data_IF_224641864661
#
_entry.id   IF_224641864661
#
_cell.length_a   1.000
_cell.length_b   1.000
_cell.length_c   1.000
_cell.angle_alpha   90.00
_cell.angle_beta   90.00
_cell.angle_gamma   90.00
#
_symmetry.space_group_name_H-M   'P 1'
#
loop_
_entity.id
_entity.type
_entity.pdbx_description
1 polymer ?
#
# COMPACT_ATOMS: atom_id res chain seq x y z
N UNK A 1 -13.20 -5.50 -39.43
CA UNK A 1 -13.00 -6.24 -38.17
C UNK A 1 -14.45 -5.92 -37.93
N UNK A 2 -14.80 -4.79 -37.27
CA UNK A 2 -15.90 -4.84 -36.42
C UNK A 2 -17.30 -4.85 -37.26
N UNK A 3 -17.27 -4.19 -38.75
CA UNK A 3 -18.60 -4.75 -39.13
C UNK A 3 -19.25 -6.37 -39.41
N UNK A 4 -17.46 -7.49 -39.64
CA UNK A 4 -17.61 -8.47 -39.71
C UNK A 4 -18.01 -9.09 -38.42
N UNK A 5 -17.88 -9.01 -37.10
CA UNK A 5 -18.31 -9.41 -36.22
C UNK A 5 -19.42 -8.84 -35.97
N UNK A 6 -20.04 -7.44 -36.19
CA UNK A 6 -21.67 -7.68 -35.91
C UNK A 6 -22.32 -8.57 -36.71
N UNK A 7 -21.55 -8.69 -37.94
CA UNK A 7 -23.04 -9.48 -38.91
C UNK A 7 -22.86 -11.10 -38.80
N UNK A 8 -21.70 -11.36 -37.88
CA UNK A 8 -21.23 -12.52 -37.30
C UNK A 8 -22.64 -13.06 -35.99
N UNK A 9 -22.43 -12.12 -35.01
CA UNK A 9 -23.45 -11.97 -33.91
C UNK A 9 -25.29 -12.38 -34.10
N UNK A 10 -24.96 -11.28 -35.38
CA UNK A 10 -26.43 -10.85 -35.83
C UNK A 10 -27.26 -11.59 -36.52
N UNK A 11 -26.38 -12.57 -37.36
CA UNK A 11 -26.59 -13.66 -37.95
C UNK A 11 -26.91 -15.03 -36.60
N UNK A 12 -25.92 -14.92 -35.68
CA UNK A 12 -26.34 -16.23 -34.63
C UNK A 12 -27.44 -15.92 -33.95
N UNK A 13 -27.88 -14.74 -33.63
CA UNK A 13 -29.31 -14.20 -33.10
C UNK A 13 -30.21 -14.80 -33.69
N UNK A 14 -30.17 -14.34 -35.24
CA UNK A 14 -31.66 -15.23 -35.85
C UNK A 14 -31.62 -16.68 -36.06
N UNK A 15 -30.45 -17.02 -35.81
CA UNK A 15 -30.49 -18.82 -35.62
C UNK A 15 -30.93 -19.07 -34.19
N UNK A 16 -30.62 -18.60 -33.12
CA UNK A 16 -31.57 -18.43 -31.62
C UNK A 16 -33.09 -18.21 -31.81
N UNK A 17 -33.55 -17.65 -33.36
CA UNK A 17 -35.18 -17.24 -32.63
C UNK A 17 -35.38 -15.67 -32.11
N UNK A 18 -34.62 -14.77 -32.16
CA UNK A 18 -34.59 -13.26 -32.02
C UNK A 18 -35.12 -12.44 -33.10
N UNK A 19 -36.07 -11.97 -32.96
CA UNK A 19 -36.93 -10.99 -34.33
C UNK A 19 -35.77 -10.04 -34.73
N UNK A 20 -35.86 -9.06 -35.16
CA UNK A 20 -34.92 -8.47 -36.01
C UNK A 20 -34.36 -7.28 -35.03
N UNK A 21 -34.78 -7.13 -34.08
CA UNK A 21 -34.75 -5.80 -33.15
C UNK A 21 -33.80 -6.32 -32.13
N UNK A 22 -34.33 -7.74 -31.34
CA UNK A 22 -33.66 -8.61 -30.95
C UNK A 22 -32.38 -9.00 -31.10
N UNK A 23 -32.07 -9.12 -32.35
CA UNK A 23 -30.64 -9.62 -33.08
C UNK A 23 -29.95 -8.73 -33.22
N UNK A 24 -30.15 -7.46 -33.25
CA UNK A 24 -29.94 -6.42 -33.24
C UNK A 24 -28.88 -5.83 -32.00
N UNK A 25 -30.04 -6.42 -31.25
CA UNK A 25 -29.71 -5.57 -29.60
C UNK A 25 -28.55 -6.81 -29.24
N UNK A 26 -28.91 -7.52 -29.34
CA UNK A 26 -27.95 -9.07 -29.11
C UNK A 26 -27.10 -8.99 -29.39
N UNK A 27 -26.37 -8.42 -31.20
CA UNK A 27 -25.24 -7.89 -31.88
C UNK A 27 -24.23 -7.18 -30.93
N UNK A 28 -25.05 -6.12 -30.94
CA UNK A 28 -24.46 -4.36 -30.44
C UNK A 28 -23.70 -5.51 -28.24
N UNK A 29 -24.68 -5.59 -27.91
CA UNK A 29 -24.33 -6.02 -26.63
C UNK A 29 -22.68 -7.19 -27.02
N UNK A 30 -23.21 -8.26 -27.32
CA UNK A 30 -22.16 -8.90 -27.81
C UNK A 30 -20.71 -8.54 -28.36
N UNK A 31 -20.61 -7.47 -28.80
CA UNK A 31 -19.54 -6.48 -29.17
C UNK A 31 -18.61 -5.64 -28.35
N UNK A 32 -19.33 -5.15 -27.73
CA UNK A 32 -19.52 -3.92 -26.79
C UNK A 32 -19.07 -5.02 -25.85
N UNK A 33 -19.32 -6.55 -25.07
CA UNK A 33 -18.79 -7.10 -24.01
C UNK A 33 -17.05 -7.82 -24.98
N UNK A 34 -17.38 -7.95 -25.99
CA UNK A 34 -16.27 -8.56 -26.67
C UNK A 34 -15.17 -7.34 -26.59
N UNK A 35 -15.48 -6.24 -26.93
CA UNK A 35 -14.00 -4.88 -26.67
C UNK A 35 -14.25 -4.93 -25.34
N UNK A 36 -15.05 -4.86 -24.13
CA UNK A 36 -14.61 -4.55 -22.93
C UNK A 36 -13.46 -5.63 -22.59
N UNK A 37 -13.88 -6.65 -23.20
CA UNK A 37 -12.90 -8.39 -22.40
C UNK A 37 -11.57 -8.11 -23.13
N UNK A 38 -11.71 -7.38 -24.82
CA UNK A 38 -10.28 -7.34 -25.03
C UNK A 38 -9.20 -6.27 -24.69
N UNK A 39 -10.20 -5.24 -24.01
CA UNK A 39 -9.73 -4.02 -23.48
C UNK A 39 -8.70 -4.76 -22.18
N UNK A 40 -9.49 -4.84 -21.30
CA UNK A 40 -9.40 -6.22 -20.38
C UNK A 40 -8.17 -6.91 -20.50
N UNK A 41 -7.68 -7.49 -21.19
CA UNK A 41 -6.86 -8.22 -21.67
C UNK A 41 -5.41 -7.54 -22.02
N UNK A 42 -5.42 -6.58 -22.70
CA UNK A 42 -4.62 -5.77 -23.23
C UNK A 42 -3.92 -5.05 -21.62
N UNK A 43 -5.28 -4.40 -20.69
CA UNK A 43 -4.68 -3.78 -19.70
C UNK A 43 -3.90 -4.11 -18.58
N UNK A 44 -4.26 -5.45 -19.34
CA UNK A 44 -3.57 -6.86 -17.72
C UNK A 44 -2.17 -6.89 -18.31
N UNK A 45 -2.16 -7.27 -19.54
CA UNK A 45 -0.66 -7.77 -20.03
C UNK A 45 0.28 -6.64 -20.11
N UNK A 46 -0.32 -4.84 -20.42
CA UNK A 46 0.48 -4.03 -20.50
C UNK A 46 1.68 -3.46 -18.89
N UNK A 47 -0.17 -4.05 -17.59
CA UNK A 47 0.37 -4.00 -15.96
C UNK A 47 1.77 -5.09 -15.96
N UNK A 48 1.34 -6.12 -16.40
CA UNK A 48 2.95 -7.08 -16.21
C UNK A 48 3.89 -6.62 -16.84
N UNK A 49 4.09 -6.17 -18.11
CA UNK A 49 5.22 -6.11 -18.90
C UNK A 49 5.47 -4.80 -18.01
N UNK A 50 4.60 -3.59 -17.76
CA UNK A 50 5.40 -2.41 -17.47
C UNK A 50 6.09 -2.86 -15.76
N UNK A 51 5.73 -3.52 -15.10
CA UNK A 51 6.51 -3.99 -14.14
C UNK A 51 7.31 -4.84 -14.10
N UNK A 52 7.35 -6.00 -15.23
CA UNK A 52 8.58 -6.29 -15.46
C UNK A 52 9.60 -6.03 -16.02
N UNK A 53 9.71 -4.51 -16.62
CA UNK A 53 10.49 -4.59 -17.92
C UNK A 53 10.58 -2.81 -16.81
N UNK A 54 9.95 -1.90 -17.07
CA UNK A 54 9.98 -0.50 -16.63
C UNK A 54 10.29 -0.03 -15.21
N UNK A 55 9.39 -0.91 -14.31
CA UNK A 55 9.83 -1.06 -13.21
C UNK A 55 11.15 -0.80 -12.27
N UNK A 56 11.68 -2.09 -12.72
CA UNK A 56 13.30 -2.05 -12.17
C UNK A 56 14.37 -0.97 -12.88
N UNK A 57 14.06 -0.55 -13.88
CA UNK A 57 14.90 1.16 -15.09
C UNK A 57 14.67 1.44 -13.52
N UNK A 58 13.34 2.40 -13.42
CA UNK A 58 12.52 3.87 -12.42
C UNK A 58 13.48 3.38 -11.16
N UNK A 59 13.82 2.16 -10.66
CA UNK A 59 14.00 2.13 -9.44
C UNK A 59 15.36 2.45 -8.78
N UNK A 60 16.28 1.58 -10.40
CA UNK A 60 17.97 1.83 -10.60
C UNK A 60 17.90 3.12 -11.08
N UNK A 61 17.26 4.13 -11.41
CA UNK A 61 17.34 5.51 -11.91
C UNK A 61 17.43 6.24 -10.94
N UNK A 62 16.45 5.80 -9.84
CA UNK A 62 16.40 6.83 -8.58
C UNK A 62 17.35 5.96 -7.68
N UNK A 63 17.28 5.03 -7.63
CA UNK A 63 18.74 4.84 -6.49
C UNK A 63 18.80 3.01 -7.01
N UNK A 64 19.95 3.13 -7.22
CA UNK A 64 21.14 2.18 -8.12
C UNK A 64 21.51 0.63 -7.04
N UNK A 65 21.13 0.94 -5.71
CA UNK A 65 21.50 0.00 -4.40
C UNK A 65 19.75 -0.34 -4.06
N UNK A 66 18.87 0.03 -4.99
CA UNK A 66 17.73 -0.44 -4.80
C UNK A 66 17.69 -1.66 -5.51
N UNK A 67 16.26 -3.00 -5.69
CA UNK A 67 16.34 -4.21 -6.05
C UNK A 67 14.44 -4.15 -6.10
N UNK A 68 13.60 -4.21 -7.19
CA UNK A 68 12.58 -4.57 -7.13
C UNK A 68 12.19 -5.44 -7.79
N UNK A 69 10.93 -6.57 -7.27
CA UNK A 69 11.04 -7.61 -7.45
C UNK A 69 8.98 -7.40 -7.18
N UNK A 70 8.52 -8.22 -8.35
CA UNK A 70 6.81 -7.74 -8.71
C UNK A 70 6.30 -8.24 -7.82
N UNK A 71 6.74 -9.87 -7.88
CA UNK A 71 5.68 -11.09 -7.22
C UNK A 71 6.08 -11.20 -5.76
N UNK A 72 6.82 -10.41 -5.00
CA UNK A 72 7.51 -10.82 -3.74
C UNK A 72 6.96 -9.17 -2.80
N UNK A 73 6.89 -9.67 -1.78
CA UNK A 73 6.48 -8.41 -0.56
C UNK A 73 6.89 -8.79 0.83
N UNK A 74 6.84 -7.93 1.80
CA UNK A 74 7.27 -7.65 3.08
C UNK A 74 6.63 -9.10 3.79
N UNK A 75 7.12 -10.21 4.35
CA UNK A 75 6.39 -11.56 4.72
C UNK A 75 5.48 -11.22 5.75
N UNK A 76 4.71 -12.32 5.76
CA UNK A 76 3.36 -11.95 7.03
C UNK A 76 4.12 -11.69 8.46
N UNK A 77 5.51 -12.47 8.35
CA UNK A 77 5.49 -12.47 9.85
C UNK A 77 6.83 -10.94 9.87
N UNK A 78 7.02 -10.61 9.02
CA UNK A 78 7.88 -9.18 9.98
C UNK A 78 6.31 -7.64 9.62
N UNK A 79 5.39 -7.88 8.87
CA UNK A 79 3.94 -7.58 9.09
C UNK A 79 3.48 -7.61 10.59
N UNK A 80 3.75 -8.96 11.28
CA UNK A 80 2.75 -8.85 12.45
C UNK A 80 4.45 -8.95 13.92
N UNK A 81 5.58 -8.40 13.41
CA UNK A 81 6.39 -8.78 13.88
C UNK A 81 6.38 -7.27 15.54
N UNK A 82 5.81 -6.63 15.01
CA UNK A 82 5.14 -4.77 16.01
C UNK A 82 4.09 -5.49 16.81
N UNK A 83 3.35 -6.24 16.12
CA UNK A 83 2.18 -6.67 17.09
C UNK A 83 1.01 -5.45 17.05
N UNK A 84 1.64 -4.61 16.20
CA UNK A 84 0.14 -3.51 15.95
C UNK A 84 -0.81 -4.02 15.44
N UNK A 85 -0.79 -5.14 14.56
CA UNK A 85 -1.98 -5.94 14.03
C UNK A 85 -2.73 -7.31 14.85
N UNK A 86 -4.06 -7.77 14.85
CA UNK A 86 -4.21 -8.75 15.06
C UNK A 86 -3.43 -9.86 14.64
N UNK A 87 -3.03 -10.95 15.13
CA UNK A 87 -2.76 -12.63 14.47
C UNK A 87 -3.94 -13.25 13.59
N UNK A 88 -4.87 -12.91 14.51
CA UNK A 88 -6.45 -13.11 14.06
C UNK A 88 -6.62 -12.94 12.37
N UNK A 89 -5.65 -12.95 11.21
CA UNK A 89 -6.37 -12.67 10.20
C UNK A 89 -6.21 -13.85 9.09
N UNK A 90 -7.12 -13.82 8.16
CA UNK A 90 -7.79 -14.62 7.61
C UNK A 90 -7.12 -14.73 5.80
N UNK A 91 -6.12 -13.64 5.64
CA UNK A 91 -5.57 -13.46 4.71
C UNK A 91 -4.44 -12.09 4.67
N UNK A 92 -3.29 -12.73 4.22
CA UNK A 92 -1.97 -11.83 3.85
C UNK A 92 -1.38 -11.87 2.60
N UNK A 93 -1.47 -10.79 1.98
CA UNK A 93 -0.80 -11.15 0.53
C UNK A 93 -0.07 -9.77 0.16
N UNK A 94 0.20 -9.27 -1.02
CA UNK A 94 0.92 -8.36 -1.67
C UNK A 94 1.66 -8.59 -2.54
N UNK A 95 2.47 -7.18 -2.97
CA UNK A 95 3.12 -6.93 -4.52
C UNK A 95 4.18 -6.34 -4.13
N UNK A 96 5.12 -6.04 -5.24
CA UNK A 96 5.82 -5.09 -5.21
C UNK A 96 6.79 -4.53 -4.30
N UNK A 97 7.75 -5.62 -4.48
CA UNK A 97 8.81 -5.71 -3.06
C UNK A 97 9.72 -4.28 -3.25
N UNK A 98 9.95 -3.30 -3.27
CA UNK A 98 11.26 -2.53 -3.11
C UNK A 98 12.07 -2.59 -1.98
N UNK A 99 13.57 -3.15 -2.24
CA UNK A 99 14.43 -3.27 -0.93
C UNK A 99 16.33 -2.91 -1.73
N UNK A 100 16.66 -2.47 -0.40
CA UNK A 100 18.01 -1.72 -0.82
C UNK A 100 18.41 -0.62 0.49
N UNK A 101 19.48 -0.44 -0.18
CA UNK A 101 20.09 0.58 0.76
C UNK A 101 19.86 2.16 -0.14
N UNK A 102 19.39 2.94 1.30
CA UNK A 102 19.15 4.58 1.12
C UNK A 102 20.12 5.32 1.85
N UNK A 103 21.30 6.08 1.76
CA UNK A 103 22.26 6.70 2.29
C UNK A 103 22.56 5.75 3.50
N UNK A 104 22.79 4.64 3.27
CA UNK A 104 23.25 3.58 3.85
C UNK A 104 22.19 2.68 4.74
N UNK A 105 20.90 3.04 4.75
CA UNK A 105 19.96 2.61 5.51
C UNK A 105 19.25 1.53 4.78
N UNK A 106 19.10 0.33 5.38
CA UNK A 106 17.93 -0.56 5.03
C UNK A 106 16.95 -0.44 5.09
N UNK A 107 16.34 -0.38 3.80
CA UNK A 107 15.10 -0.14 3.76
C UNK A 107 14.28 -1.36 3.25
N UNK A 108 13.23 -1.59 3.46
CA UNK A 108 12.28 -2.65 2.10
C UNK A 108 10.44 -1.54 2.53
N UNK A 109 9.81 -1.84 1.34
CA UNK A 109 8.81 -1.51 1.50
C UNK A 109 7.87 -2.47 0.37
N UNK A 110 6.85 -2.71 0.79
CA UNK A 110 6.09 -3.30 -0.45
C UNK A 110 4.45 -2.90 0.00
N UNK A 111 3.47 -3.11 -1.49
CA UNK A 111 2.27 -2.79 -0.55
C UNK A 111 1.93 -4.49 -0.50
N UNK A 112 0.95 -4.51 0.67
CA UNK A 112 0.11 -5.41 1.41
C UNK A 112 -1.10 -5.35 1.52
N UNK A 113 -1.89 -6.41 1.37
CA UNK A 113 -3.37 -6.69 1.95
C UNK A 113 -3.70 -7.83 2.33
N UNK A 114 -4.57 -7.04 3.76
CA UNK A 114 -4.63 -7.97 5.42
C UNK A 114 -6.26 -8.28 5.34
N UNK A 115 -6.47 -9.28 5.45
CA UNK A 115 -8.75 -9.06 5.76
C UNK A 115 -8.21 -10.09 7.03
N UNK A 116 -9.12 -9.91 7.73
CA UNK A 116 -9.95 -10.98 8.83
C UNK A 116 -11.45 -11.18 8.57
N UNK A 117 -11.46 -12.29 9.46
CA UNK A 117 -12.95 -12.59 9.31
C UNK A 117 -13.85 -11.83 10.47
N UNK A 118 -14.82 -11.38 10.18
CA UNK A 118 -15.45 -10.72 11.07
C UNK A 118 -16.49 -11.82 11.56
N UNK A 119 -17.28 -11.97 12.89
CA UNK A 119 -18.15 -12.71 12.88
C UNK A 119 -19.42 -11.99 13.62
N UNK A 120 -20.67 -11.76 13.30
CA UNK A 120 -21.48 -10.55 13.82
C UNK A 120 -22.66 -12.16 13.89
N UNK A 121 -23.87 -11.99 14.85
CA UNK A 121 -25.30 -12.59 14.97
C UNK A 121 -25.63 -11.56 14.60
N UNK A 122 -26.95 -12.06 13.50
CA UNK A 122 -27.97 -11.51 13.33
C UNK A 122 -28.82 -11.77 13.04
N UNK A 123 -29.99 -12.07 13.56
CA UNK A 123 -31.23 -12.92 14.18
C UNK A 123 -31.18 -14.17 14.46
N UNK A 124 -29.89 -14.45 15.64
CA UNK A 124 -29.47 -15.98 16.27
C UNK A 124 -28.41 -16.40 15.37
N UNK A 125 -28.18 -16.37 13.81
CA UNK A 125 -27.02 -17.38 13.04
C UNK A 125 -26.07 -16.32 13.00
N UNK A 126 -24.85 -16.78 13.37
CA UNK A 126 -23.46 -16.30 13.06
C UNK A 126 -23.24 -16.41 11.25
N UNK A 127 -22.98 -14.79 11.25
CA UNK A 127 -22.69 -14.58 9.79
C UNK A 127 -21.29 -14.27 9.88
N UNK A 128 -20.30 -14.46 9.07
CA UNK A 128 -19.09 -14.17 8.92
C UNK A 128 -18.98 -13.69 7.62
N UNK A 129 -18.11 -12.32 7.45
CA UNK A 129 -17.74 -11.18 6.70
C UNK A 129 -16.44 -11.13 6.86
N UNK A 130 -15.44 -11.61 5.73
CA UNK A 130 -14.57 -11.12 5.76
C UNK A 130 -13.97 -9.74 5.49
N UNK A 131 -13.61 -8.73 6.02
CA UNK A 131 -13.16 -7.29 6.17
C UNK A 131 -12.02 -6.75 5.70
N UNK A 132 -11.20 -6.09 5.20
CA UNK A 132 -10.53 -5.78 4.90
C UNK A 132 -9.71 -4.55 5.82
N UNK A 133 -8.59 -5.33 6.96
CA UNK A 133 -7.63 -4.75 7.81
C UNK A 133 -6.80 -3.72 7.98
N UNK A 134 -6.33 -4.24 6.62
CA UNK A 134 -5.00 -2.57 6.00
C UNK A 134 -4.57 -3.03 4.38
N UNK A 135 -4.77 -2.38 3.64
CA UNK A 135 -4.37 -2.33 2.20
C UNK A 135 -3.80 -0.88 1.85
N UNK A 136 -2.29 -1.25 1.34
CA UNK A 136 -1.26 0.09 1.32
C UNK A 136 -0.10 -0.79 1.43
N UNK A 137 0.84 0.32 2.21
CA UNK A 137 2.09 0.61 2.33
C UNK A 137 2.71 -0.16 3.34
N UNK A 138 3.52 -0.98 3.60
CA UNK A 138 4.28 -1.45 4.54
C UNK A 138 5.44 -0.87 4.15
N UNK A 139 6.67 -0.04 4.79
CA UNK A 139 7.83 0.74 4.90
C UNK A 139 8.25 0.08 6.03
N UNK A 140 9.74 -0.56 5.87
CA UNK A 140 10.67 -1.05 6.85
C UNK A 140 12.02 -0.40 6.70
N UNK A 141 12.77 0.21 7.72
CA UNK A 141 14.11 0.78 7.92
C UNK A 141 14.50 0.35 8.91
N UNK A 142 16.07 -0.23 8.83
CA UNK A 142 16.65 -0.64 10.19
C UNK A 142 17.57 0.71 10.70
N UNK A 143 17.39 1.09 11.20
CA UNK A 143 18.56 2.07 12.33
C UNK A 143 20.04 1.38 12.48
N UNK A 144 20.72 2.28 13.09
CA UNK A 144 22.30 1.81 12.95
C UNK A 144 21.81 1.40 15.10
N UNK A 145 21.00 1.72 15.71
CA UNK A 145 20.79 1.52 17.08
C UNK A 145 19.83 1.05 17.55
N UNK A 146 20.19 0.12 18.39
CA UNK A 146 19.24 -0.87 18.86
C UNK A 146 18.39 0.14 19.93
N UNK A 147 17.05 -0.29 19.79
CA UNK A 147 16.01 0.47 20.82
C UNK A 147 15.31 -0.69 21.98
N UNK A 148 15.84 -0.16 23.16
CA UNK A 148 15.58 -1.39 23.99
C UNK A 148 14.07 -0.81 24.32
N UNK A 149 13.01 -0.58 23.67
CA UNK A 149 11.57 -0.16 23.86
C UNK A 149 10.80 -0.45 22.87
N UNK A 150 9.51 -0.73 23.18
CA UNK A 150 8.31 -0.49 21.67
C UNK A 150 7.87 0.96 22.37
N UNK A 151 8.19 1.62 20.89
CA UNK A 151 7.35 2.89 20.58
C UNK A 151 6.28 2.98 19.27
N UNK A 152 5.36 2.99 19.88
CA UNK A 152 4.04 2.71 18.73
C UNK A 152 3.21 4.71 18.28
N UNK A 153 3.45 4.86 17.21
CA UNK A 153 2.82 6.19 16.75
C UNK A 153 1.34 5.11 16.18
N UNK A 154 0.30 6.23 16.40
CA UNK A 154 -0.94 5.71 15.69
C UNK A 154 -1.97 6.63 15.46
N UNK A 155 -2.02 6.87 14.33
CA UNK A 155 -2.99 7.32 13.87
C UNK A 155 -4.43 7.29 14.59
N UNK A 156 -4.70 8.64 14.92
CA UNK A 156 -6.76 8.33 15.86
C UNK A 156 -7.65 8.12 15.05
N UNK A 157 -7.58 8.06 13.82
CA UNK A 157 -8.60 7.38 12.72
C UNK A 157 -8.26 6.03 12.43
N UNK A 158 -7.03 5.69 13.15
CA UNK A 158 -6.83 3.86 12.11
C UNK A 158 -7.38 2.80 13.60
N UNK A 159 -8.04 2.24 12.55
CA UNK A 159 -8.93 0.34 13.22
C UNK A 159 -8.10 -0.80 13.59
N UNK A 160 -8.83 -1.56 13.86
CA UNK A 160 -7.87 -2.67 13.94
C UNK A 160 -6.42 -2.67 14.58
N UNK A 161 -6.11 -1.62 15.22
CA UNK A 161 -4.95 -1.65 15.62
C UNK A 161 -5.03 -2.00 17.59
N UNK A 162 -3.46 -2.83 17.71
CA UNK A 162 -3.41 -3.00 18.59
C UNK A 162 -2.52 -1.72 19.81
N UNK A 163 -2.56 -1.47 20.84
CA UNK A 163 -1.58 -0.82 21.44
C UNK A 163 -0.91 -1.61 22.67
N UNK A 164 0.28 -1.06 22.63
CA UNK A 164 1.25 -1.66 23.68
C UNK A 164 1.80 -0.58 24.44
N UNK A 165 1.76 -0.55 25.46
CA UNK A 165 2.63 -0.22 26.90
C UNK A 165 1.28 1.21 27.15
N UNK A 166 2.06 2.22 27.78
CA UNK A 166 1.02 3.33 28.28
C UNK A 166 1.09 4.89 27.54
N UNK A 167 0.04 5.11 27.67
CA UNK A 167 -0.32 6.48 26.56
C UNK A 167 1.09 7.71 27.31
N UNK A 168 1.74 8.14 26.50
CA UNK A 168 2.79 8.86 26.57
C UNK A 168 1.90 10.34 25.75
N UNK A 169 2.13 11.22 26.31
CA UNK A 169 1.82 12.35 25.98
C UNK A 169 3.08 13.62 25.23
N UNK A 170 3.04 13.99 24.07
CA UNK A 170 4.03 14.67 23.22
C UNK A 170 3.90 16.10 23.38
N UNK A 171 4.81 16.93 23.13
CA UNK A 171 4.82 18.04 23.46
C UNK A 171 4.58 18.94 22.17
N UNK A 172 4.35 18.47 20.86
CA UNK A 172 3.69 18.78 19.86
C UNK A 172 2.30 18.88 19.87
N UNK A 173 1.57 19.83 19.65
CA UNK A 173 0.28 20.19 19.88
C UNK A 173 0.00 19.82 17.89
N UNK A 174 0.15 19.75 16.91
CA UNK A 174 -0.26 19.59 16.12
C UNK A 174 0.03 17.83 15.74
N UNK A 175 1.06 17.16 16.05
CA UNK A 175 1.13 15.68 16.35
C UNK A 175 -0.10 15.19 17.24
N UNK A 176 0.21 15.69 18.47
CA UNK A 176 -1.57 15.22 19.19
C UNK A 176 -2.55 15.06 19.05
N UNK A 177 -2.74 16.21 17.90
CA UNK A 177 -3.90 16.57 17.17
C UNK A 177 -4.77 15.10 16.42
N UNK A 178 -3.20 14.63 15.49
CA UNK A 178 -3.35 13.45 14.56
C UNK A 178 -3.23 12.54 15.02
N UNK A 179 -2.48 12.47 16.23
CA UNK A 179 -1.65 10.90 16.65
C UNK A 179 -1.91 10.17 18.02
N UNK A 180 -1.65 9.91 18.39
CA UNK A 180 -1.52 8.92 19.43
C UNK A 180 0.03 8.41 19.67
N UNK A 181 0.71 8.42 21.07
CA UNK A 181 1.84 7.48 20.94
C UNK A 181 1.38 6.17 22.37
N UNK A 182 2.04 5.30 22.02
CA UNK A 182 1.73 4.68 22.95
C UNK A 182 3.36 4.04 23.55
N UNK A 183 4.15 3.14 24.35
CA UNK A 183 5.49 3.23 24.45
C UNK A 183 5.47 2.17 26.04
N UNK A 184 6.36 1.50 26.25
CA UNK A 184 6.73 0.82 27.31
C UNK A 184 8.29 1.38 28.53
N UNK A 185 8.30 2.46 27.44
CA UNK A 185 9.73 3.64 28.10
C UNK A 185 8.83 4.86 27.49
N UNK A 186 8.63 5.90 28.24
CA UNK A 186 8.07 7.32 28.10
C UNK A 186 9.36 8.39 27.97
N UNK A 187 10.34 8.01 28.76
CA UNK A 187 11.77 8.42 28.47
C UNK A 187 12.40 7.97 27.27
N UNK A 188 12.34 7.04 27.17
CA UNK A 188 12.99 6.71 25.75
C UNK A 188 11.96 7.22 24.43
N UNK A 189 11.26 7.58 24.53
CA UNK A 189 10.05 7.61 23.67
C UNK A 189 9.75 9.03 22.98
N UNK A 190 10.47 10.10 24.06
CA UNK A 190 10.90 11.39 23.55
C UNK A 190 11.89 11.71 22.69
N UNK A 191 13.15 10.96 23.56
CA UNK A 191 14.37 10.97 22.89
C UNK A 191 14.09 10.62 21.21
N UNK A 192 13.61 9.19 21.16
CA UNK A 192 13.27 8.82 19.63
C UNK A 192 12.16 9.72 18.87
N UNK A 193 10.79 10.08 19.62
CA UNK A 193 10.41 11.60 19.06
C UNK A 193 10.48 12.79 19.20
N UNK A 194 11.61 13.21 18.75
CA UNK A 194 12.06 14.56 18.33
C UNK A 194 10.93 15.26 18.08
N UNK A 195 11.23 16.64 18.17
CA UNK A 195 10.37 17.80 17.71
C UNK A 195 10.41 17.47 16.11
N UNK A 196 11.46 17.36 15.68
CA UNK A 196 11.53 17.43 14.27
C UNK A 196 10.94 16.37 13.36
N UNK A 197 11.43 15.00 14.15
CA UNK A 197 10.61 13.45 13.98
C UNK A 197 9.00 13.55 13.64
N UNK A 198 8.38 14.41 14.68
CA UNK A 198 6.90 14.90 15.00
C UNK A 198 6.47 15.55 13.69
N UNK A 199 6.66 16.12 13.34
CA UNK A 199 7.00 17.13 12.57
C UNK A 199 7.00 16.70 11.01
N UNK A 200 8.23 15.62 10.85
CA UNK A 200 8.14 14.77 9.45
C UNK A 200 7.02 13.94 9.38
N UNK A 201 6.72 13.50 10.38
CA UNK A 201 5.42 12.18 10.45
C UNK A 201 4.29 12.88 10.27
N UNK A 202 3.86 13.78 10.72
CA UNK A 202 2.58 14.88 10.20
C UNK A 202 3.28 15.28 8.84
N UNK A 203 3.91 15.91 8.57
CA UNK A 203 4.18 16.07 7.21
C UNK A 203 4.23 15.13 6.27
N UNK A 204 4.55 13.26 6.20
CA UNK A 204 3.97 12.68 5.70
C UNK A 204 2.33 11.84 5.58
N UNK A 205 1.71 12.40 6.51
CA UNK A 205 0.53 12.10 6.57
C UNK A 205 -0.50 13.14 5.83
N UNK A 206 0.48 14.50 5.82
CA UNK A 206 -0.12 15.12 4.90
C UNK A 206 0.34 15.26 3.15
N UNK A 207 1.20 14.35 2.91
CA UNK A 207 1.38 13.89 1.99
C UNK A 207 0.40 12.83 1.57
N UNK A 208 0.31 11.35 1.98
CA UNK A 208 0.31 10.65 1.47
C UNK A 208 -1.50 10.65 1.65
N UNK A 209 -2.21 11.78 2.60
CA UNK A 209 -3.33 11.75 2.61
C UNK A 209 -4.19 10.27 3.79
N UNK A 210 -3.35 9.81 3.95
CA UNK A 210 -3.36 8.47 4.20
C UNK A 210 -3.55 7.97 6.20
N UNK A 211 -3.91 6.93 6.81
CA UNK A 211 -3.80 6.42 7.77
C UNK A 211 -2.53 6.22 8.08
N UNK A 212 -1.67 6.58 9.06
CA UNK A 212 -0.51 5.93 9.13
C UNK A 212 0.10 6.05 10.44
N UNK A 213 0.33 4.91 10.21
CA UNK A 213 0.85 4.20 12.24
C UNK A 213 2.39 3.79 12.15
N UNK A 214 3.37 3.93 12.81
CA UNK A 214 4.35 3.48 12.93
C UNK A 214 4.64 2.74 14.17
N UNK A 215 5.67 1.95 14.06
CA UNK A 215 6.20 1.14 15.28
C UNK A 215 7.85 1.08 15.32
N UNK A 216 8.14 2.37 16.60
CA UNK A 216 10.00 1.41 16.59
C UNK A 216 10.09 0.43 17.27
N UNK A 217 11.07 -0.31 17.20
CA UNK A 217 10.58 -1.72 17.86
C UNK A 217 12.49 -2.05 17.34
N UNK A 218 13.33 -2.83 18.13
CA UNK A 218 14.98 -3.38 18.51
C UNK A 218 15.54 -2.13 17.70
N UNK A 219 16.14 -2.80 15.99
CA UNK A 219 16.84 -1.93 15.26
C UNK A 219 16.04 -1.10 13.93
N UNK A 220 14.88 -1.06 14.30
CA UNK A 220 13.68 -1.28 13.37
C UNK A 220 12.47 0.07 13.24
N UNK A 221 12.44 0.52 12.46
CA UNK A 221 11.02 1.44 11.84
C UNK A 221 10.23 0.70 11.31
N UNK A 222 9.11 0.42 11.48
CA UNK A 222 8.02 0.15 10.36
C UNK A 222 6.69 1.00 10.56
N UNK A 223 6.39 1.39 9.41
CA UNK A 223 5.87 2.56 9.11
C UNK A 223 4.31 1.79 8.39
N UNK A 224 3.11 1.67 8.10
CA UNK A 224 1.85 1.37 7.91
C UNK A 224 1.27 2.48 7.44
N UNK A 225 1.08 2.84 5.85
CA UNK A 225 0.96 3.51 5.31
C UNK A 225 -0.83 3.30 4.37
N UNK A 226 -2.13 2.64 5.36
CA UNK A 226 -2.96 2.64 4.67
C UNK A 226 -3.25 3.27 3.57
N UNK A 227 -3.39 3.16 2.51
CA UNK A 227 -3.87 4.04 1.35
C UNK A 227 -5.21 3.27 0.66
N UNK A 228 -5.52 2.47 1.00
CA UNK A 228 -6.96 2.06 0.75
C UNK A 228 -7.18 1.42 -0.38
N UNK A 229 -6.06 1.09 -1.42
CA UNK A 229 -5.77 0.60 -2.59
C UNK A 229 -3.95 -0.23 -2.73
N UNK A 230 -4.34 -0.77 -4.08
CA UNK A 230 -2.73 -1.17 -4.75
C UNK A 230 -1.93 0.08 -4.95
N UNK A 231 -0.76 0.43 -4.22
CA UNK A 231 -0.35 1.91 -4.41
C UNK A 231 0.79 2.16 -5.84
N UNK A 232 1.20 0.55 -5.94
CA UNK A 232 2.27 0.75 -7.17
C UNK A 232 1.51 0.42 -8.71
N UNK A 233 0.38 0.66 -8.81
CA UNK A 233 -0.23 0.75 -10.08
C UNK A 233 -0.47 1.72 -10.83
N UNK A 234 -0.35 1.73 -12.15
CA UNK A 234 -0.64 2.71 -13.55
C UNK A 234 -1.77 2.76 -13.43
N UNK A 235 -2.55 3.68 -13.42
CA UNK A 235 -3.36 4.06 -13.82
C UNK A 235 -3.45 4.42 -15.70
N UNK A 236 -4.20 3.05 -15.85
CA UNK A 236 -4.13 2.97 -17.48
C UNK A 236 -5.76 3.51 -17.59
N UNK A 237 -6.19 4.19 -17.23
CA UNK A 237 -6.89 5.15 -17.78
C UNK A 237 -6.62 6.40 -18.49
N UNK A 238 -5.22 6.76 -17.92
CA UNK A 238 -4.51 8.05 -18.48
C UNK A 238 -3.79 7.25 -19.87
N UNK A 239 -3.00 7.92 -21.06
CA UNK A 239 -1.96 7.75 -21.62
C UNK A 239 -1.10 7.72 -20.87
N UNK A 240 -0.45 6.28 -21.29
CA UNK A 240 1.62 6.05 -20.96
C UNK A 240 2.32 7.09 -21.32
N UNK A 241 2.23 8.15 -21.14
CA UNK A 241 2.89 9.60 -21.47
C UNK A 241 4.45 10.03 -19.86
N UNK A 242 5.03 11.24 -20.90
CA UNK A 242 5.89 11.49 -19.54
C UNK A 242 5.28 11.86 -18.34
N UNK A 243 4.46 12.80 -18.30
CA UNK A 243 4.08 13.39 -16.89
C UNK A 243 2.78 12.00 -16.03
N UNK A 244 2.54 10.99 -16.60
CA UNK A 244 2.09 10.18 -15.95
C UNK A 244 3.31 8.84 -15.08
N UNK A 245 4.17 9.25 -16.20
CA UNK A 245 5.68 8.11 -15.61
C UNK A 245 6.12 8.99 -14.55
N UNK A 246 6.42 10.36 -14.82
CA UNK A 246 7.13 11.49 -13.56
C UNK A 246 6.37 11.71 -12.24
N UNK A 247 4.76 11.18 -12.47
CA UNK A 247 3.72 11.51 -11.23
C UNK A 247 4.12 10.33 -10.30
N UNK A 248 4.84 9.09 -10.82
CA UNK A 248 4.57 7.87 -10.64
C UNK A 248 6.08 7.47 -9.99
N UNK A 249 6.91 8.02 -10.70
CA UNK A 249 8.51 8.24 -10.21
C UNK A 249 7.91 9.43 -8.88
N UNK A 250 7.72 10.11 -8.65
CA UNK A 250 7.47 10.85 -7.27
C UNK A 250 6.73 10.06 -6.74
N UNK A 251 5.88 9.49 -6.56
CA UNK A 251 5.41 8.21 -6.03
C UNK A 251 5.88 7.77 -5.05
N UNK A 252 7.32 7.06 -6.11
CA UNK A 252 8.30 5.83 -5.15
C UNK A 252 9.46 6.85 -4.57
N UNK A 253 9.90 8.08 -5.30
CA UNK A 253 10.75 8.73 -4.28
C UNK A 253 9.82 9.42 -2.88
N UNK A 254 8.76 9.51 -3.35
CA UNK A 254 7.81 10.18 -1.81
C UNK A 254 8.59 9.15 -0.49
N UNK A 255 8.43 7.70 -1.09
CA UNK A 255 8.55 6.53 0.18
C UNK A 255 9.95 6.14 0.05
N UNK A 256 11.08 6.63 -0.53
CA UNK A 256 12.26 6.71 -0.15
C UNK A 256 12.53 7.78 0.62
N UNK A 257 11.91 9.19 0.42
CA UNK A 257 12.14 10.21 1.37
C UNK A 257 11.61 10.33 2.55
N UNK A 258 10.56 9.05 2.74
CA UNK A 258 10.57 8.79 4.09
C UNK A 258 11.93 8.39 4.96
N UNK A 259 13.23 7.65 4.56
CA UNK A 259 14.32 7.66 5.02
C UNK A 259 14.81 9.33 5.74
N UNK A 260 14.81 9.90 4.63
CA UNK A 260 15.44 11.80 4.67
C UNK A 260 14.82 12.63 5.62
N UNK A 261 12.96 12.29 5.10
CA UNK A 261 12.61 13.57 5.76
C UNK A 261 12.10 13.15 7.53
N UNK A 262 11.98 11.60 7.74
CA UNK A 262 12.20 11.17 8.97
C UNK A 262 13.58 11.38 9.79
N UNK A 263 14.44 12.03 8.92
CA UNK A 263 16.29 11.90 9.26
C UNK A 263 16.23 10.82 9.91
N UNK A 264 16.25 9.56 9.92
CA UNK A 264 16.56 8.38 10.21
C UNK A 264 18.27 8.18 10.07
N UNK A 265 19.25 8.68 8.90
CA UNK A 265 20.36 8.83 8.62
C UNK A 265 21.13 9.60 10.19
N UNK A 266 20.46 10.44 10.57
CA UNK A 266 21.31 11.39 11.93
C UNK A 266 21.60 10.92 13.28
N UNK A 267 22.41 11.64 13.94
CA UNK A 267 23.35 10.84 15.20
C UNK A 267 22.37 10.59 16.14
N UNK A 268 20.98 10.48 15.83
CA UNK A 268 19.86 10.42 17.20
C UNK A 268 19.65 8.47 17.29
N UNK A 269 19.78 7.94 15.57
CA UNK A 269 20.15 6.75 15.60
C UNK A 269 21.50 6.19 14.64
N UNK A 270 22.26 7.02 14.36
CA UNK A 270 23.64 7.10 14.07
C UNK A 270 24.48 6.49 15.45
N UNK A 271 25.02 6.26 15.97
CA UNK A 271 26.42 5.91 16.41
C UNK A 271 27.36 4.69 17.08
#
# INVERSE_FOLDING_TARGET
MAVLSFLFFHFYAHAFGFNKLGAFIFSTIAIVFAFNFYVSKISKSVKVEFKSKIMPIIIKDINPDLVYEKDKFITKNEFLSTEIYSSDISFYGGNDLVNGKVDDILVKFSDALVKRVQKNIQNGKEIKKEIVVFQGVLFIAKFNKKINSITQIIDKKANFIKTNGDRAYMDDATFESHFKTYTNDQINARYLLTPKFMQDFCELKRIFKAQICAVLKDEFIYIYINLGKDSFELDMKNTLDQDNLNAYKKEITTFLDIVKNLNLNNNLFCN
#
